data_IF_889885620832
#
_entry.id   IF_889885620832
#
_cell.length_a   1.000
_cell.length_b   1.000
_cell.length_c   1.000
_cell.angle_alpha   90.00
_cell.angle_beta   90.00
_cell.angle_gamma   90.00
#
_symmetry.space_group_name_H-M   'P 1'
#
loop_
_entity.id
_entity.type
_entity.pdbx_description
1 polymer ?
#
# COMPACT_ATOMS: atom_id res chain seq x y z
N UNK A 1 6.48 -21.47 -14.69
CA UNK A 1 7.32 -21.38 -13.40
C UNK A 1 6.73 -20.73 -12.43
N UNK A 2 6.08 -21.26 -11.65
CA UNK A 2 5.54 -20.44 -10.47
C UNK A 2 6.60 -19.48 -9.47
N UNK A 3 6.72 -18.44 -9.51
CA UNK A 3 7.35 -17.46 -8.94
C UNK A 3 6.96 -17.55 -7.29
N UNK A 4 7.57 -17.87 -6.60
CA UNK A 4 8.09 -17.95 -5.15
C UNK A 4 7.53 -16.53 -4.84
N UNK A 5 6.35 -16.39 -4.46
CA UNK A 5 5.37 -15.41 -3.49
C UNK A 5 6.49 -15.49 -2.35
N UNK A 6 7.25 -13.86 -2.33
CA UNK A 6 8.12 -13.49 -1.08
C UNK A 6 7.81 -13.10 -0.35
N UNK A 7 6.31 -13.84 0.50
CA UNK A 7 5.97 -13.55 1.46
C UNK A 7 5.02 -12.44 1.39
N UNK A 8 3.55 -12.55 1.83
CA UNK A 8 2.52 -11.02 1.77
C UNK A 8 2.45 -10.17 2.38
N UNK A 9 2.51 -9.20 2.28
CA UNK A 9 2.06 -7.84 2.82
C UNK A 9 1.05 -7.68 3.23
N UNK A 10 0.30 -7.54 4.41
CA UNK A 10 -0.94 -6.87 4.88
C UNK A 10 -0.13 -5.43 5.24
N UNK A 11 -0.87 -4.66 5.04
CA UNK A 11 -1.24 -2.89 5.45
C UNK A 11 -2.58 -2.30 5.95
N UNK A 12 -2.91 -1.59 6.56
CA UNK A 12 -3.82 -0.64 6.70
C UNK A 12 -4.10 0.84 6.20
N UNK A 13 -4.82 1.21 5.09
CA UNK A 13 -4.06 2.48 4.33
C UNK A 13 -5.70 3.25 4.22
N UNK A 14 -5.64 4.56 4.97
CA UNK A 14 -6.75 5.42 5.49
C UNK A 14 -6.91 5.48 3.74
N UNK A 15 -7.90 5.67 3.01
CA UNK A 15 -8.69 5.64 1.44
C UNK A 15 -8.21 7.21 1.43
N UNK A 16 -7.53 7.65 -0.16
CA UNK A 16 -7.41 8.84 -0.62
C UNK A 16 -6.30 9.81 0.86
N UNK A 17 -5.60 9.06 1.09
CA UNK A 17 -4.89 9.77 2.38
C UNK A 17 -3.66 8.66 2.25
N UNK A 18 -3.27 7.94 1.62
CA UNK A 18 -1.76 7.15 1.75
C UNK A 18 -0.72 8.30 1.88
N UNK A 19 0.15 7.96 2.35
CA UNK A 19 1.63 8.94 2.56
C UNK A 19 2.51 8.09 2.97
N UNK A 20 3.62 8.23 2.38
CA UNK A 20 5.24 7.36 3.04
C UNK A 20 5.40 7.49 4.48
N UNK A 21 4.21 7.59 5.35
CA UNK A 21 4.48 7.53 6.93
C UNK A 21 4.63 6.41 7.38
N UNK A 22 5.51 5.69 8.66
CA UNK A 22 5.02 4.60 9.29
C UNK A 22 3.67 4.19 9.50
N UNK A 23 3.24 3.27 9.02
CA UNK A 23 3.84 1.69 8.64
C UNK A 23 4.04 1.22 7.23
N UNK A 24 3.54 2.65 6.54
CA UNK A 24 3.24 1.91 5.28
C UNK A 24 4.96 2.45 4.47
N UNK A 25 5.43 2.98 4.79
CA UNK A 25 7.12 3.64 4.51
C UNK A 25 8.07 2.98 4.43
N UNK A 26 8.70 2.16 5.78
CA UNK A 26 9.20 0.88 6.41
C UNK A 26 9.24 -0.31 5.40
N UNK A 27 7.46 -0.83 5.80
CA UNK A 27 7.13 -1.67 5.10
C UNK A 27 7.38 -2.13 3.43
N UNK A 28 7.24 -1.24 2.81
CA UNK A 28 7.05 -1.29 0.83
C UNK A 28 8.67 -0.87 0.95
N UNK A 29 9.57 -0.31 1.75
CA UNK A 29 10.95 -0.03 1.43
C UNK A 29 11.60 -1.37 1.81
N UNK A 30 11.48 -1.91 2.84
CA UNK A 30 12.03 -3.47 3.33
C UNK A 30 11.91 -4.05 1.92
N UNK A 31 10.99 -4.22 1.45
CA UNK A 31 10.76 -4.82 0.31
C UNK A 31 10.93 -4.48 -1.60
N UNK A 32 11.45 -3.32 -1.06
CA UNK A 32 12.01 -2.72 -2.20
C UNK A 32 11.30 -1.84 -3.67
N UNK A 33 10.08 -1.92 -2.78
CA UNK A 33 8.67 -1.06 -3.80
C UNK A 33 8.84 0.19 -3.11
N UNK A 34 8.60 1.03 -4.52
CA UNK A 34 8.36 1.85 -4.69
C UNK A 34 7.20 3.10 -3.88
N UNK A 35 7.55 3.48 -2.72
CA UNK A 35 6.53 4.11 -1.79
C UNK A 35 5.51 5.47 -2.07
N UNK A 36 6.60 6.13 -3.07
CA UNK A 36 5.70 7.37 -3.57
C UNK A 36 4.32 6.54 -4.49
N UNK A 37 4.77 5.92 -5.70
CA UNK A 37 4.04 5.23 -6.93
C UNK A 37 2.63 4.31 -5.87
N UNK A 38 3.26 3.64 -4.88
CA UNK A 38 2.23 3.26 -4.34
C UNK A 38 1.14 3.81 -3.50
N UNK A 39 1.36 5.05 -2.55
CA UNK A 39 0.76 5.88 -2.43
C UNK A 39 -0.13 6.72 -3.48
N UNK A 40 0.49 6.79 -4.51
CA UNK A 40 -0.42 7.65 -5.87
C UNK A 40 -1.31 6.53 -6.15
N UNK A 41 -0.61 5.26 -6.59
CA UNK A 41 -1.82 4.44 -7.07
C UNK A 41 -2.73 3.92 -6.45
N UNK A 42 -3.11 3.80 -4.65
CA UNK A 42 -3.38 3.78 -3.91
C UNK A 42 -4.52 5.18 -3.90
N UNK A 43 -4.04 6.30 -3.38
CA UNK A 43 -4.87 7.26 -3.41
C UNK A 43 -5.70 7.58 -4.78
N UNK A 44 -5.32 7.15 -6.06
CA UNK A 44 -6.39 7.28 -6.93
C UNK A 44 -7.35 6.46 -7.05
N UNK A 45 -6.67 5.15 -6.86
CA UNK A 45 -7.71 3.74 -6.58
C UNK A 45 -8.76 3.95 -5.58
N UNK A 46 -8.17 4.59 -4.13
CA UNK A 46 -9.33 4.81 -3.63
C UNK A 46 -10.06 6.29 -3.60
N UNK A 47 -9.42 7.06 -4.30
CA UNK A 47 -10.37 8.38 -4.47
C UNK A 47 -11.61 8.52 -4.80
N UNK A 48 -12.70 7.15 -4.83
CA UNK A 48 -14.18 7.80 -5.22
C UNK A 48 -14.39 6.63 -3.85
N UNK A 49 -13.45 6.08 -3.02
CA UNK A 49 -14.06 5.60 -1.64
C UNK A 49 -14.32 6.88 -0.80
N UNK A 50 -14.75 6.23 0.18
CA UNK A 50 -15.12 7.24 1.61
C UNK A 50 -13.54 7.66 2.13
N UNK A 51 -13.34 9.03 1.96
CA UNK A 51 -11.92 9.31 2.03
C UNK A 51 -11.54 9.26 3.86
N UNK A 52 -9.97 8.67 4.28
CA UNK A 52 -10.25 7.84 5.59
C UNK A 52 -10.99 6.84 5.66
N UNK A 53 -11.56 5.72 5.33
CA UNK A 53 -11.90 4.94 5.55
C UNK A 53 -10.80 3.88 5.56
N UNK A 54 -10.10 2.46 6.41
CA UNK A 54 -9.27 1.82 6.42
C UNK A 54 -9.92 1.20 5.50
N UNK A 55 -8.63 0.75 4.16
CA UNK A 55 -8.61 0.31 3.13
C UNK A 55 -7.41 -1.13 3.65
N UNK A 56 -7.72 -2.14 3.91
CA UNK A 56 -6.91 -3.40 3.75
C UNK A 56 -5.86 -3.46 2.76
N UNK A 57 -4.83 -3.01 2.52
CA UNK A 57 -3.97 -3.30 1.75
C UNK A 57 -3.44 -4.59 1.48
N UNK A 58 -3.18 -5.88 0.39
CA UNK A 58 -2.58 -7.10 -0.09
C UNK A 58 -1.39 -6.92 -0.86
N UNK A 59 0.01 -6.88 -0.63
CA UNK A 59 1.14 -6.94 -1.19
C UNK A 59 1.31 -8.26 -1.44
N UNK A 60 2.07 -8.95 -2.10
CA UNK A 60 2.01 -10.22 -2.85
C UNK A 60 3.20 -9.90 -3.70
#
# INVERSE_FOLDING_TARGET
MAKKVAGQLKLQVAAGSATPSPPIGPALGQRGINIMEFCKAFNAQTQELEKGSPIPVVIT
#
